data_IF_798195430033
#
_entry.id   IF_798195430033
#
_cell.length_a   1.000
_cell.length_b   1.000
_cell.length_c   1.000
_cell.angle_alpha   90.00
_cell.angle_beta   90.00
_cell.angle_gamma   90.00
#
_symmetry.space_group_name_H-M   'P 1'
#
loop_
_entity.id
_entity.type
_entity.pdbx_description
1 polymer ?
#
# COMPACT_ATOMS: atom_id res chain seq x y z
N UNK A 1 24.54 -2.57 5.54
CA UNK A 1 23.21 -3.06 5.34
C UNK A 1 22.84 -3.19 3.96
N UNK A 2 22.11 -5.03 3.53
CA UNK A 2 21.99 -5.10 2.19
C UNK A 2 20.76 -4.12 1.66
N UNK A 3 20.61 -3.68 0.63
CA UNK A 3 19.80 -2.91 -0.20
C UNK A 3 18.70 -3.60 -0.03
N UNK A 4 18.41 -4.93 0.37
CA UNK A 4 16.87 -5.50 0.30
C UNK A 4 16.10 -4.96 1.38
N UNK A 5 16.73 -5.16 2.90
CA UNK A 5 15.98 -4.23 3.68
C UNK A 5 15.74 -2.59 3.81
N UNK A 6 16.72 -2.30 3.26
CA UNK A 6 15.90 -0.64 2.52
C UNK A 6 14.09 -0.88 2.10
N UNK A 7 14.19 -1.98 0.94
CA UNK A 7 12.88 -1.77 0.32
C UNK A 7 11.74 -2.67 1.02
N UNK A 8 12.44 -3.44 2.35
CA UNK A 8 11.39 -3.63 3.25
C UNK A 8 10.97 -2.87 4.29
N UNK A 9 11.77 -1.78 4.72
CA UNK A 9 11.63 -0.30 5.70
C UNK A 9 10.68 0.41 4.50
N UNK A 10 10.81 0.53 3.33
CA UNK A 10 10.50 1.44 2.42
C UNK A 10 8.94 0.85 2.24
N UNK A 11 8.86 -0.54 1.88
CA UNK A 11 7.65 -0.94 2.15
C UNK A 11 5.89 -1.01 3.12
N UNK A 12 7.08 -0.93 4.72
CA UNK A 12 6.69 -0.89 5.61
C UNK A 12 6.28 0.65 5.78
N UNK A 13 7.10 1.56 5.28
CA UNK A 13 6.78 3.04 5.52
C UNK A 13 5.14 3.49 4.68
N UNK A 14 5.05 2.68 3.19
CA UNK A 14 4.16 2.49 2.52
C UNK A 14 2.95 2.00 3.21
N UNK A 15 3.10 1.01 3.84
CA UNK A 15 2.08 0.46 4.08
C UNK A 15 1.30 0.90 5.58
N UNK A 16 2.37 1.84 6.17
CA UNK A 16 1.57 2.77 7.09
C UNK A 16 0.99 3.73 6.66
N UNK A 17 1.25 4.25 5.52
CA UNK A 17 0.54 5.35 4.25
C UNK A 17 -1.08 5.17 4.38
N UNK A 18 -0.76 3.77 3.70
CA UNK A 18 -2.16 2.78 3.17
C UNK A 18 -2.79 2.94 4.78
N UNK A 19 -2.72 2.20 5.60
CA UNK A 19 -3.00 1.95 6.50
C UNK A 19 -3.91 3.40 7.15
N UNK A 20 -3.03 4.33 7.45
CA UNK A 20 -3.58 5.64 7.86
C UNK A 20 -4.83 6.14 6.98
N UNK A 21 -4.61 6.00 5.26
CA UNK A 21 -5.69 6.29 4.51
C UNK A 21 -6.67 5.75 5.14
N UNK A 22 -6.67 4.51 4.94
CA UNK A 22 -7.57 3.69 5.38
C UNK A 22 -8.24 3.85 6.24
N UNK A 23 -7.51 3.78 7.48
CA UNK A 23 -8.30 4.64 8.99
C UNK A 23 -9.11 5.91 8.57
N UNK A 24 -8.63 7.10 8.25
CA UNK A 24 -8.96 8.19 7.84
C UNK A 24 -10.67 8.13 6.93
N UNK A 25 -11.03 7.67 5.93
CA UNK A 25 -11.66 7.64 4.99
C UNK A 25 -12.71 5.91 5.12
N UNK A 26 -11.73 5.15 5.10
CA UNK A 26 -12.77 3.77 5.67
C UNK A 26 -13.61 3.51 7.20
N UNK A 27 -13.71 4.70 7.64
CA UNK A 27 -14.58 5.00 8.95
C UNK A 27 -15.69 5.59 8.94
N UNK A 28 -15.65 6.89 7.90
CA UNK A 28 -16.70 7.41 7.19
C UNK A 28 -17.64 6.68 6.30
N UNK A 29 -17.10 5.75 5.44
CA UNK A 29 -17.74 4.59 5.10
C UNK A 29 -17.96 3.57 5.56
N UNK A 30 -18.03 3.21 6.39
CA UNK A 30 -18.38 2.30 7.26
C UNK A 30 -19.97 2.15 8.13
N UNK A 31 -19.69 3.81 8.39
CA UNK A 31 -21.06 4.22 9.33
C UNK A 31 -22.29 4.70 8.32
N UNK A 32 -21.65 4.88 7.19
CA UNK A 32 -22.88 5.45 6.59
C UNK A 32 -24.06 4.26 5.93
N UNK A 33 -25.47 4.54 5.67
CA UNK A 33 -26.03 3.50 5.05
C UNK A 33 -26.17 3.39 3.50
N UNK A 34 -26.78 2.97 3.17
CA UNK A 34 -26.29 2.44 1.55
C UNK A 34 -27.04 3.55 1.45
N UNK A 35 -28.25 4.49 1.51
CA UNK A 35 -28.71 5.58 0.72
C UNK A 35 -27.70 6.81 1.03
N UNK A 36 -27.37 6.94 2.14
CA UNK A 36 -26.01 8.05 2.82
C UNK A 36 -24.79 7.96 1.58
N UNK A 37 -24.19 6.73 1.38
CA UNK A 37 -22.61 6.15 0.85
C UNK A 37 -23.61 6.56 -0.81
N UNK A 38 -24.73 6.08 -1.61
CA UNK A 38 -24.60 6.53 -3.02
C UNK A 38 -24.69 8.20 -2.81
N UNK A 39 -25.24 8.70 -2.05
CA UNK A 39 -25.79 10.19 -1.86
C UNK A 39 -23.95 11.00 -1.75
N UNK A 40 -23.23 10.52 -0.85
CA UNK A 40 -21.74 10.29 -0.63
C UNK A 40 -21.14 10.56 -2.02
N UNK A 41 -20.92 9.25 -2.65
CA UNK A 41 -20.59 9.00 -3.88
C UNK A 41 -20.98 9.75 -4.93
N UNK A 42 -21.86 10.47 -4.83
CA UNK A 42 -22.45 11.14 -5.65
C UNK A 42 -21.61 12.65 -5.82
N UNK A 43 -21.64 13.56 -4.64
CA UNK A 43 -21.21 14.37 -4.34
C UNK A 43 -19.47 14.41 -4.39
N UNK A 44 -19.02 13.31 -4.27
CA UNK A 44 -17.30 13.64 -3.84
C UNK A 44 -17.15 12.10 -5.03
N UNK A 45 -17.44 12.13 -6.38
CA UNK A 45 -16.76 11.31 -6.78
C UNK A 45 -15.67 11.42 -7.51
N UNK A 46 -15.15 12.72 -7.69
CA UNK A 46 -13.76 12.60 -8.00
C UNK A 46 -12.66 12.93 -7.04
N UNK A 47 -13.21 12.66 -5.86
CA UNK A 47 -12.50 12.85 -4.35
C UNK A 47 -11.73 11.50 -4.16
N UNK A 48 -13.32 10.71 -4.53
CA UNK A 48 -12.83 9.52 -4.17
C UNK A 48 -12.30 8.09 -5.27
N UNK A 49 -12.05 8.81 -6.66
CA UNK A 49 -11.36 8.44 -7.66
C UNK A 49 -10.04 8.57 -7.28
N UNK A 50 -9.39 10.02 -6.72
CA UNK A 50 -8.19 10.08 -6.47
C UNK A 50 -7.90 9.26 -5.57
N UNK A 51 -8.81 9.23 -4.54
CA UNK A 51 -8.62 8.25 -3.30
C UNK A 51 -8.04 6.83 -3.80
N UNK A 52 -8.88 6.32 -4.50
CA UNK A 52 -8.89 4.90 -4.93
C UNK A 52 -6.90 4.32 -5.95
N UNK A 53 -7.30 6.10 -6.94
CA UNK A 53 -6.21 5.76 -7.27
C UNK A 53 -4.74 5.90 -6.70
N UNK A 54 -4.69 6.63 -5.48
CA UNK A 54 -3.70 6.23 -4.60
C UNK A 54 -3.60 5.66 -3.64
N UNK A 55 -4.43 5.04 -3.50
CA UNK A 55 -4.71 3.28 -2.57
C UNK A 55 -3.85 2.60 -3.75
N UNK A 56 -4.35 2.29 -4.48
CA UNK A 56 -3.89 1.39 -5.52
C UNK A 56 -2.57 1.37 -5.82
N UNK A 57 -1.72 3.09 -6.14
CA UNK A 57 -0.72 2.99 -6.64
C UNK A 57 0.31 2.53 -4.91
N UNK A 58 -0.01 2.80 -3.74
CA UNK A 58 0.08 2.48 -2.90
C UNK A 58 0.82 1.29 -2.72
N UNK A 59 -0.33 0.16 -3.03
CA UNK A 59 -0.54 -1.06 -3.30
C UNK A 59 0.51 -1.81 -4.08
N UNK A 60 0.55 -1.03 -5.30
CA UNK A 60 1.67 -1.71 -6.45
C UNK A 60 3.18 -0.80 -5.77
N UNK A 61 3.23 -0.16 -5.46
CA UNK A 61 4.60 0.33 -4.74
C UNK A 61 5.28 -0.65 -3.75
N UNK A 62 4.46 -0.88 -2.65
CA UNK A 62 4.24 -1.84 -2.08
C UNK A 62 4.50 -3.28 -2.43
N UNK A 63 4.05 -3.73 -3.26
CA UNK A 63 4.14 -5.15 -4.36
C UNK A 63 5.94 -5.46 -4.62
N UNK A 64 6.24 -3.78 -5.42
CA UNK A 64 7.55 -3.89 -6.47
C UNK A 64 8.29 -3.82 -5.37
N UNK A 65 8.26 -2.84 -3.83
CA UNK A 65 9.44 -2.57 -2.89
C UNK A 65 9.86 -4.18 -2.10
N UNK A 66 8.50 -5.00 -2.17
CA UNK A 66 8.65 -6.43 -1.68
C UNK A 66 9.35 -7.58 -2.48
N UNK A 67 9.04 -7.51 -3.83
CA UNK A 67 9.67 -8.25 -4.85
C UNK A 67 11.29 -8.05 -4.90
N UNK A 68 10.84 -6.86 -5.07
CA UNK A 68 12.88 -6.82 -4.58
C UNK A 68 13.72 -6.86 -3.19
N UNK A 69 12.94 -7.20 -2.46
CA UNK A 69 13.42 -7.64 -0.87
C UNK A 69 13.72 -8.75 -1.32
N UNK A 70 12.67 -9.72 -1.67
CA UNK A 70 12.54 -10.74 -2.01
C UNK A 70 13.85 -11.49 -2.82
N UNK A 71 13.84 -10.67 -3.64
CA UNK A 71 14.96 -11.03 -4.77
C UNK A 71 16.43 -10.55 -4.06
N UNK A 72 15.97 -10.04 -3.98
CA UNK A 72 17.84 -9.41 -2.81
C UNK A 72 18.38 -10.71 -1.65
N UNK A 73 17.39 -10.97 -0.94
CA UNK A 73 17.35 -12.12 -0.22
C UNK A 73 17.97 -13.35 -1.00
N UNK A 74 17.05 -13.78 -1.66
CA UNK A 74 17.57 -14.99 -2.56
C UNK A 74 19.02 -14.85 -3.21
N UNK A 75 19.34 -13.98 -3.97
CA UNK A 75 20.48 -13.86 -4.23
C UNK A 75 21.44 -14.04 -3.12
N UNK A 76 21.53 -13.54 -1.87
CA UNK A 76 22.55 -12.96 -0.54
C UNK A 76 22.61 -14.76 -0.38
N UNK A 77 21.17 -15.68 -0.64
CA UNK A 77 21.08 -16.90 0.08
C UNK A 77 22.37 -17.55 -1.06
N UNK A 78 21.95 -17.81 -1.89
CA UNK A 78 22.84 -18.13 -3.14
C UNK A 78 24.32 -17.83 -3.19
N UNK A 79 24.86 -16.64 -2.68
CA UNK A 79 26.37 -16.15 -2.89
C UNK A 79 26.44 -16.84 -1.31
N UNK A 80 25.28 -17.38 -0.31
CA UNK A 80 26.50 -17.85 1.10
C UNK A 80 26.11 -19.25 0.72
N UNK A 81 25.73 -19.88 -0.09
CA UNK A 81 25.84 -21.29 -0.49
C UNK A 81 27.18 -21.82 -1.45
N UNK A 82 27.17 -20.41 -1.89
CA UNK A 82 28.41 -20.69 -2.97
C UNK A 82 29.80 -20.86 -2.41
N UNK A 83 29.72 -20.02 -0.64
CA UNK A 83 31.15 -20.17 -0.33
C UNK A 83 31.43 -20.72 0.96
#
# INVERSE_FOLDING_TARGET
>A
MSEHWSYVEDARCRLEQLSSLMSVYGTDFLDLSKEEFVRYAALHYENMSVLFNLAENLVQSIDEMLEQAVNGAYAQMREGAQA
#
